data_IF_824673404804
#
_entry.id   IF_824673404804
#
_cell.length_a   1.000
_cell.length_b   1.000
_cell.length_c   1.000
_cell.angle_alpha   90.00
_cell.angle_beta   90.00
_cell.angle_gamma   90.00
#
_symmetry.space_group_name_H-M   'P 1'
#
loop_
_entity.id
_entity.type
_entity.pdbx_description
1 polymer ?
#
# COMPACT_ATOMS: atom_id res chain seq x y z
N UNK A 1 -22.53 -19.73 34.61
CA UNK A 1 -22.70 -18.20 33.78
C UNK A 1 -21.67 -18.04 33.06
N UNK A 2 -21.82 -18.41 31.94
CA UNK A 2 -20.12 -18.40 30.49
C UNK A 2 -20.72 -18.39 29.47
N UNK A 3 -22.05 -17.66 28.54
CA UNK A 3 -21.95 -17.73 27.42
C UNK A 3 -20.83 -17.07 26.51
N UNK A 4 -20.10 -17.82 25.93
CA UNK A 4 -19.07 -17.76 25.23
C UNK A 4 -19.76 -17.28 23.68
N UNK A 5 -20.52 -16.62 22.93
CA UNK A 5 -20.86 -16.21 21.56
C UNK A 5 -20.13 -16.20 21.05
N UNK A 6 -19.72 -17.61 20.55
CA UNK A 6 -18.47 -17.51 19.10
C UNK A 6 -19.24 -16.68 17.65
N UNK A 7 -18.60 -15.37 17.76
CA UNK A 7 -19.16 -14.85 16.55
C UNK A 7 -18.30 -15.59 15.12
N UNK A 8 -19.46 -16.27 14.92
CA UNK A 8 -19.69 -16.85 13.73
C UNK A 8 -19.44 -15.37 12.54
N UNK A 9 -17.87 -15.24 11.60
CA UNK A 9 -17.31 -14.34 10.57
C UNK A 9 -18.71 -14.43 10.04
N UNK A 10 -19.48 -13.41 9.62
CA UNK A 10 -20.42 -13.76 8.50
C UNK A 10 -20.00 -13.11 7.26
N UNK A 11 -20.13 -13.37 6.55
CA UNK A 11 -19.99 -13.40 4.85
C UNK A 11 -19.99 -12.06 4.29
N UNK A 12 -20.94 -11.67 4.48
CA UNK A 12 -21.73 -10.20 4.96
C UNK A 12 -20.90 -9.15 5.16
N UNK A 13 -19.54 -9.36 6.32
CA UNK A 13 -19.14 -8.38 6.72
C UNK A 13 -18.26 -7.89 5.44
N UNK A 14 -18.16 -8.65 4.44
CA UNK A 14 -16.41 -8.30 3.03
C UNK A 14 -17.49 -7.67 1.96
N UNK A 15 -18.83 -7.55 1.93
CA UNK A 15 -19.39 -6.40 1.18
C UNK A 15 -19.11 -5.42 1.25
N UNK A 16 -19.04 -4.27 2.13
CA UNK A 16 -18.00 -3.28 1.72
C UNK A 16 -16.92 -3.35 0.99
N UNK A 17 -16.19 -4.15 1.75
CA UNK A 17 -14.77 -4.20 1.10
C UNK A 17 -14.65 -4.50 -0.57
N UNK A 18 -15.95 -5.27 -0.80
CA UNK A 18 -16.14 -5.73 -2.06
C UNK A 18 -16.67 -4.89 -3.23
N UNK A 19 -17.10 -3.63 -2.29
CA UNK A 19 -17.55 -2.58 -3.16
C UNK A 19 -16.87 -2.03 -3.53
N UNK A 20 -16.05 -1.50 -2.03
CA UNK A 20 -14.51 -0.60 -2.35
C UNK A 20 -13.90 -0.72 -3.38
N UNK A 21 -13.55 -2.41 -3.89
CA UNK A 21 -12.66 -3.36 -4.81
C UNK A 21 -13.64 -2.72 -6.13
N UNK A 22 -14.53 -3.14 -6.09
CA UNK A 22 -15.44 -3.06 -7.42
C UNK A 22 -15.22 -1.35 -7.64
N UNK A 23 -16.23 -0.61 -7.09
CA UNK A 23 -15.92 0.13 -7.36
C UNK A 23 -14.46 0.92 -8.00
N UNK A 24 -13.59 0.82 -7.16
CA UNK A 24 -12.45 1.29 -7.59
C UNK A 24 -11.57 0.53 -9.00
N UNK A 25 -11.90 -1.05 -8.98
CA UNK A 25 -11.36 -1.35 -10.12
C UNK A 25 -12.05 -1.07 -11.73
N UNK A 26 -13.29 -1.05 -11.34
CA UNK A 26 -14.09 -0.54 -12.51
C UNK A 26 -14.52 0.60 -13.16
N UNK A 27 -13.86 1.54 -11.96
CA UNK A 27 -13.57 3.07 -12.40
C UNK A 27 -12.15 2.78 -13.34
N UNK A 28 -11.18 2.71 -12.87
CA UNK A 28 -9.63 2.14 -13.04
C UNK A 28 -9.98 1.89 -14.65
N UNK A 29 -11.12 0.77 -14.79
CA UNK A 29 -10.88 -0.54 -16.57
C UNK A 29 -11.53 1.03 -16.87
N UNK A 30 -12.47 1.11 -16.40
CA UNK A 30 -13.02 2.41 -17.72
C UNK A 30 -12.37 3.35 -18.29
N UNK A 31 -12.07 4.09 -17.50
CA UNK A 31 -10.96 5.40 -17.49
C UNK A 31 -9.57 4.50 -18.37
N UNK A 32 -9.29 3.91 -17.98
CA UNK A 32 -8.81 3.26 -19.30
C UNK A 32 -8.86 2.41 -20.58
N UNK A 33 -10.29 2.01 -20.78
CA UNK A 33 -10.63 1.76 -21.87
C UNK A 33 -10.72 2.87 -22.72
N UNK A 34 -10.85 4.05 -21.83
CA UNK A 34 -11.44 5.25 -22.69
C UNK A 34 -9.80 6.30 -22.77
N UNK A 35 -8.81 5.27 -22.81
CA UNK A 35 -7.10 5.74 -23.41
C UNK A 35 -6.97 7.05 -22.22
N UNK A 36 -7.45 6.89 -20.88
CA UNK A 36 -6.94 8.36 -20.04
C UNK A 36 -5.76 7.66 -19.33
N UNK A 37 -4.58 8.17 -19.42
CA UNK A 37 -3.52 8.20 -18.73
C UNK A 37 -3.58 8.27 -17.48
N UNK A 38 -2.78 6.91 -16.40
CA UNK A 38 -2.71 6.65 -15.36
C UNK A 38 -4.27 7.15 -14.99
N UNK A 39 -5.43 5.73 -15.85
CA UNK A 39 -6.42 5.72 -15.10
C UNK A 39 -6.99 5.67 -13.88
N UNK A 40 -5.97 4.64 -13.37
CA UNK A 40 -6.70 4.54 -11.98
C UNK A 40 -5.98 5.02 -10.81
N UNK A 41 -5.14 6.21 -11.14
CA UNK A 41 -4.78 7.63 -10.57
C UNK A 41 -6.39 9.02 -10.45
N UNK A 42 -6.66 8.83 -11.79
CA UNK A 42 -7.54 9.87 -11.81
C UNK A 42 -8.97 9.64 -10.57
N UNK A 43 -9.09 8.12 -10.55
CA UNK A 43 -10.08 8.29 -9.62
C UNK A 43 -9.36 8.09 -8.01
N UNK A 44 -9.24 8.62 -7.28
CA UNK A 44 -8.74 8.51 -6.07
C UNK A 44 -9.18 7.80 -5.36
N UNK A 45 -8.79 6.63 -4.80
CA UNK A 45 -8.73 5.39 -4.12
C UNK A 45 -9.47 5.94 -2.70
N UNK A 46 -9.02 7.00 -2.12
CA UNK A 46 -9.92 7.71 -0.71
C UNK A 46 -11.45 7.85 -1.08
N UNK A 47 -12.08 8.31 -2.37
CA UNK A 47 -13.35 8.62 -2.79
C UNK A 47 -14.07 6.96 -2.51
N UNK A 48 -13.46 5.99 -3.01
CA UNK A 48 -14.06 4.52 -3.06
C UNK A 48 -13.72 4.36 -1.91
N UNK A 49 -13.45 4.01 -0.87
CA UNK A 49 -13.14 4.24 0.05
C UNK A 49 -14.27 4.60 1.17
N UNK A 50 -14.79 5.95 1.04
CA UNK A 50 -15.68 6.51 1.38
C UNK A 50 -16.97 5.86 0.96
N UNK A 51 -17.30 5.56 -0.42
CA UNK A 51 -18.49 4.52 -0.91
C UNK A 51 -18.58 3.38 -0.05
N UNK A 52 -17.49 2.50 0.09
CA UNK A 52 -17.62 1.30 1.16
C UNK A 52 -17.86 1.41 2.58
N UNK A 53 -17.48 2.70 3.00
CA UNK A 53 -18.08 2.75 4.54
C UNK A 53 -19.15 3.35 4.03
N UNK A 54 -20.16 4.15 3.23
CA UNK A 54 -21.37 4.58 3.59
C UNK A 54 -22.35 3.30 3.47
N UNK A 55 -21.71 2.01 2.77
CA UNK A 55 -22.42 0.54 2.71
C UNK A 55 -22.32 -0.19 3.68
N UNK A 56 -21.31 0.27 4.22
CA UNK A 56 -21.06 0.11 5.68
C UNK A 56 -21.47 -0.08 6.60
N UNK A 57 -22.52 1.26 6.94
CA UNK A 57 -22.93 2.08 7.72
C UNK A 57 -24.69 1.47 7.33
N UNK A 58 -24.89 0.95 6.09
CA UNK A 58 -26.14 0.53 5.74
C UNK A 58 -26.37 -0.70 6.33
N UNK A 59 -25.36 -1.42 6.10
CA UNK A 59 -25.25 -3.13 6.43
C UNK A 59 -25.23 -3.01 7.38
N UNK A 60 -24.51 -2.22 8.42
CA UNK A 60 -24.39 -2.62 9.94
C UNK A 60 -25.90 -2.03 10.87
N UNK A 61 -26.69 -3.03 11.01
CA UNK A 61 -27.43 -2.75 12.15
C UNK A 61 -27.13 -1.57 13.37
N UNK A 62 -27.94 -0.46 14.35
CA UNK A 62 -27.60 -0.07 15.18
C UNK A 62 -27.81 1.26 14.91
N UNK A 63 -27.59 2.18 16.12
CA UNK A 63 -27.35 3.50 16.08
C UNK A 63 -26.31 4.28 14.85
N UNK A 64 -25.94 5.36 14.88
CA UNK A 64 -25.09 5.94 14.23
C UNK A 64 -24.15 5.98 15.19
N UNK A 65 -23.99 6.24 16.00
CA UNK A 65 -22.71 6.81 17.25
C UNK A 65 -22.53 5.01 17.31
N UNK A 66 -23.54 4.27 17.61
CA UNK A 66 -22.55 3.04 17.56
C UNK A 66 -21.70 2.33 16.10
N UNK A 67 -21.98 2.46 15.42
CA UNK A 67 -21.61 2.23 13.89
C UNK A 67 -20.43 3.11 13.81
N UNK A 68 -20.45 4.88 14.30
CA UNK A 68 -19.03 5.26 14.25
C UNK A 68 -18.36 4.82 15.42
N UNK A 69 -18.52 4.97 16.76
CA UNK A 69 -17.90 4.08 17.76
C UNK A 69 -16.39 2.83 17.49
N UNK A 70 -17.67 1.74 16.15
CA UNK A 70 -17.38 0.42 15.83
C UNK A 70 -15.96 0.67 15.06
N UNK A 71 -16.55 2.47 13.83
CA UNK A 71 -15.52 2.40 12.78
C UNK A 71 -14.18 3.01 13.38
N UNK A 72 -14.33 3.58 14.79
CA UNK A 72 -13.22 4.84 14.99
C UNK A 72 -12.21 3.97 15.67
N UNK A 73 -13.07 2.60 16.29
CA UNK A 73 -12.44 1.34 16.96
C UNK A 73 -11.31 0.56 16.11
N UNK A 74 -11.99 0.51 15.35
CA UNK A 74 -11.70 -0.38 14.27
C UNK A 74 -10.39 0.69 13.56
N UNK A 75 -10.04 2.15 13.28
CA UNK A 75 -8.87 2.80 12.54
C UNK A 75 -8.14 2.86 13.31
N UNK A 76 -8.20 2.99 14.78
CA UNK A 76 -7.66 2.76 15.95
C UNK A 76 -6.86 1.19 16.11
N UNK A 77 -7.04 0.50 15.69
CA UNK A 77 -6.20 -0.60 15.69
C UNK A 77 -4.64 -0.25 15.99
N UNK A 78 -3.84 -0.78 16.80
CA UNK A 78 -2.45 -0.87 17.48
C UNK A 78 -1.59 -0.99 15.84
N UNK A 79 -1.63 -2.35 14.96
CA UNK A 79 -1.47 -2.69 13.98
C UNK A 79 -0.99 -1.03 12.63
N UNK A 80 -2.67 -0.75 12.92
CA UNK A 80 -3.01 0.24 11.88
C UNK A 80 -1.94 1.35 12.46
N UNK A 81 -2.13 1.83 13.18
CA UNK A 81 -1.18 2.74 14.09
C UNK A 81 -0.25 2.83 13.98
N UNK A 82 0.61 1.99 13.91
CA UNK A 82 1.83 1.34 13.98
C UNK A 82 2.26 1.74 12.58
N UNK A 83 1.73 1.20 11.60
CA UNK A 83 1.77 1.28 10.07
C UNK A 83 1.64 2.94 9.37
N UNK A 84 1.20 3.53 10.01
CA UNK A 84 1.03 4.94 9.94
C UNK A 84 2.07 5.54 10.51
N UNK A 85 2.70 5.55 11.90
CA UNK A 85 3.96 6.30 11.80
C UNK A 85 5.06 5.77 11.52
N UNK A 86 5.29 4.77 10.67
CA UNK A 86 5.92 3.77 9.91
C UNK A 86 6.44 4.13 8.80
N UNK A 87 5.18 4.73 7.91
CA UNK A 87 5.09 5.33 6.70
C UNK A 87 5.02 6.91 6.94
N UNK A 88 4.72 7.50 7.56
CA UNK A 88 4.95 9.14 7.71
C UNK A 88 6.01 9.07 8.27
N UNK A 89 7.07 8.42 8.74
CA UNK A 89 8.72 8.74 9.37
C UNK A 89 9.42 8.02 8.00
N UNK A 90 9.06 7.36 7.25
CA UNK A 90 9.97 6.54 5.83
C UNK A 90 9.74 7.59 5.20
N UNK A 91 8.31 8.03 4.75
CA UNK A 91 8.02 9.37 4.14
C UNK A 91 8.84 10.65 4.34
N UNK A 92 8.83 10.96 5.05
CA UNK A 92 9.80 12.08 6.19
C UNK A 92 11.02 11.60 5.47
N UNK A 93 11.56 10.42 5.65
CA UNK A 93 13.07 10.29 5.86
C UNK A 93 13.50 10.37 4.22
N UNK A 94 12.58 9.52 3.58
CA UNK A 94 12.75 9.84 1.84
C UNK A 94 13.25 10.95 1.22
N UNK A 95 11.98 12.20 1.65
CA UNK A 95 11.75 13.22 1.37
C UNK A 95 13.30 13.84 2.07
N UNK A 96 13.68 14.05 2.68
CA UNK A 96 15.40 14.27 4.00
C UNK A 96 16.39 13.57 2.67
N UNK A 97 16.34 12.68 2.61
CA UNK A 97 17.54 11.58 2.04
C UNK A 97 17.18 12.28 0.35
N UNK A 98 16.40 12.40 0.00
CA UNK A 98 16.48 13.27 -1.54
C UNK A 98 17.04 14.65 -1.55
N UNK A 99 16.53 15.19 -0.50
CA UNK A 99 16.72 17.01 -0.23
C UNK A 99 18.22 17.09 -0.01
N UNK A 100 18.86 16.18 0.83
CA UNK A 100 20.37 16.08 1.09
C UNK A 100 20.98 15.26 -0.22
N UNK A 101 20.31 14.93 -0.98
CA UNK A 101 21.39 14.11 -2.39
C UNK A 101 22.00 12.49 -2.06
N UNK A 102 21.82 12.18 -0.49
CA UNK A 102 22.15 11.16 0.01
C UNK A 102 21.81 10.16 -1.15
N UNK A 103 20.10 10.22 -1.43
CA UNK A 103 19.40 8.94 -2.23
C UNK A 103 20.31 9.07 -3.64
N UNK A 104 20.45 10.06 -4.18
CA UNK A 104 21.12 9.90 -5.58
C UNK A 104 22.66 9.42 -5.64
N UNK A 105 23.50 9.43 -4.64
CA UNK A 105 24.95 9.51 -4.04
C UNK A 105 24.61 8.06 -4.24
N UNK A 106 23.96 7.13 -3.38
CA UNK A 106 23.71 5.94 -3.06
C UNK A 106 23.45 4.83 -4.32
N UNK A 107 22.02 5.73 -4.75
CA UNK A 107 22.04 5.17 -6.53
C UNK A 107 23.40 5.21 -7.47
N UNK A 108 23.72 6.23 -7.39
CA UNK A 108 24.72 6.03 -8.25
C UNK A 108 25.87 4.84 -8.22
N UNK A 109 26.14 4.86 -6.94
CA UNK A 109 27.12 3.94 -6.39
C UNK A 109 26.92 2.61 -6.18
N UNK A 110 25.63 2.54 -6.28
CA UNK A 110 24.80 1.14 -6.88
C UNK A 110 25.06 0.65 -8.24
N UNK A 111 24.75 1.39 -9.68
CA UNK A 111 24.71 1.46 -10.49
C UNK A 111 26.41 1.36 -10.79
N UNK A 112 27.31 1.76 -10.51
CA UNK A 112 29.01 1.55 -10.67
C UNK A 112 29.11 0.33 -10.23
N UNK A 113 28.64 0.22 -9.35
CA UNK A 113 29.47 -1.99 -8.80
C UNK A 113 28.24 -2.71 -8.86
N UNK A 114 26.67 -2.91 -9.38
CA UNK A 114 26.24 -3.27 -9.98
C UNK A 114 26.22 -3.44 -11.07
N UNK A 115 26.23 -4.49 -12.26
CA UNK A 115 25.82 -4.40 -13.49
C UNK A 115 23.58 -4.20 -13.54
N UNK A 116 23.47 -3.23 -14.21
CA UNK A 116 22.42 -3.46 -14.28
C UNK A 116 20.94 -4.32 -14.38
N UNK A 117 21.77 -5.04 -15.21
CA UNK A 117 20.92 -6.51 -14.94
C UNK A 117 20.71 -7.51 -13.91
N UNK A 118 21.64 -7.23 -13.01
CA UNK A 118 21.19 -7.51 -11.68
C UNK A 118 20.49 -6.59 -10.24
N UNK A 119 19.69 -5.51 -11.22
CA UNK A 119 19.33 -5.03 -10.26
C UNK A 119 18.02 -5.31 -9.94
N UNK A 120 17.29 -5.83 -10.97
CA UNK A 120 16.08 -6.70 -10.22
C UNK A 120 16.22 -7.53 -9.41
N UNK A 121 16.62 -8.24 -9.33
CA UNK A 121 17.06 -9.62 -8.92
C UNK A 121 17.63 -9.42 -7.37
N UNK A 122 18.30 -8.28 -7.29
CA UNK A 122 18.84 -7.10 -6.27
C UNK A 122 17.49 -6.81 -5.37
N UNK A 123 16.88 -6.04 -6.25
CA UNK A 123 15.69 -5.80 -5.12
C UNK A 123 14.72 -6.33 -4.50
N UNK A 124 14.45 -7.83 -5.67
CA UNK A 124 13.66 -8.71 -4.81
C UNK A 124 14.40 -9.52 -3.70
N UNK A 125 15.76 -9.80 -3.58
CA UNK A 125 16.80 -10.36 -2.60
C UNK A 125 16.68 -9.51 -1.36
N UNK A 126 16.82 -7.96 -1.32
CA UNK A 126 16.72 -7.50 -0.58
C UNK A 126 15.13 -6.85 0.08
N UNK A 127 14.04 -6.94 -0.74
CA UNK A 127 12.87 -6.67 -0.30
C UNK A 127 12.58 -7.95 0.71
N UNK A 128 12.99 -9.88 -0.12
CA UNK A 128 12.53 -10.46 0.62
C UNK A 128 13.37 -10.89 2.29
N UNK A 129 14.63 -10.39 1.91
CA UNK A 129 15.39 -10.35 3.44
C UNK A 129 14.91 -9.66 4.09
N UNK A 130 14.49 -8.49 3.76
CA UNK A 130 13.66 -7.42 4.49
C UNK A 130 12.28 -7.72 5.43
N UNK A 131 11.71 -8.23 4.50
CA UNK A 131 9.75 -8.92 4.63
C UNK A 131 10.31 -9.72 5.66
N UNK A 132 11.12 -10.97 5.46
CA UNK A 132 10.69 -12.32 6.23
C UNK A 132 11.58 -11.56 8.23
N UNK A 133 12.47 -10.41 8.01
CA UNK A 133 13.46 -9.75 8.84
C UNK A 133 12.50 -9.13 9.87
N UNK A 134 11.61 -8.76 9.13
CA UNK A 134 10.37 -7.27 9.59
C UNK A 134 9.05 -8.02 10.08
N UNK A 135 8.82 -8.96 9.15
CA UNK A 135 7.70 -9.53 9.17
C UNK A 135 6.03 -9.30 8.59
N UNK A 136 6.46 -8.06 8.12
CA UNK A 136 5.66 -7.34 7.02
C UNK A 136 5.97 -6.44 5.84
N UNK A 137 4.96 -7.03 4.50
CA UNK A 137 4.61 -6.74 3.28
C UNK A 137 5.09 -5.02 3.37
N UNK A 138 3.98 -4.79 3.87
CA UNK A 138 3.92 -3.33 3.63
C UNK A 138 5.34 -2.50 4.02
N UNK A 139 5.70 -2.88 5.14
CA UNK A 139 6.98 -1.97 5.58
C UNK A 139 7.99 -2.43 5.17
N UNK A 140 7.85 -3.37 4.16
CA UNK A 140 9.15 -3.49 3.04
C UNK A 140 8.93 -2.66 2.10
N UNK A 141 7.71 -2.97 1.17
CA UNK A 141 7.55 -1.98 0.42
C UNK A 141 7.56 -0.32 0.22
N UNK A 142 7.69 -0.08 1.67
CA UNK A 142 7.86 1.75 2.14
C UNK A 142 9.20 1.86 2.55
N UNK A 143 10.06 0.85 3.19
CA UNK A 143 11.64 1.12 3.32
C UNK A 143 12.49 0.94 1.76
N UNK A 144 12.19 -0.12 1.11
CA UNK A 144 13.27 -0.08 -0.27
C UNK A 144 12.35 0.19 -1.71
N UNK A 145 10.47 0.75 -1.38
CA UNK A 145 10.13 1.60 -2.27
C UNK A 145 10.70 2.79 -3.37
N UNK A 146 11.21 3.48 -2.43
CA UNK A 146 11.75 5.01 -2.96
C UNK A 146 12.80 4.75 -3.05
N UNK A 147 14.00 3.85 -3.13
CA UNK A 147 15.18 3.30 -3.64
C UNK A 147 14.93 2.62 -4.91
N UNK A 148 14.17 1.65 -4.61
CA UNK A 148 13.92 0.92 -5.98
C UNK A 148 13.62 1.25 -7.03
N UNK A 149 12.49 2.72 -7.00
CA UNK A 149 12.33 3.66 -7.31
C UNK A 149 13.36 4.30 -8.46
N UNK A 150 13.84 4.93 -7.64
CA UNK A 150 14.98 5.85 -8.20
C UNK A 150 15.96 4.86 -9.00
N UNK A 151 16.49 4.04 -8.26
CA UNK A 151 17.44 2.84 -9.39
C UNK A 151 17.04 2.60 -10.48
N UNK A 152 15.87 1.91 -10.49
CA UNK A 152 15.30 1.63 -11.79
C UNK A 152 15.44 3.11 -12.70
N UNK A 153 14.54 3.73 -12.40
CA UNK A 153 14.61 4.94 -13.35
C UNK A 153 15.96 5.76 -13.79
N UNK A 154 16.95 5.65 -12.85
CA UNK A 154 18.36 5.84 -13.11
C UNK A 154 18.97 5.16 -14.14
N UNK A 155 18.36 3.62 -14.23
CA UNK A 155 19.34 2.39 -14.86
C UNK A 155 18.49 2.38 -16.19
N UNK A 156 17.92 3.15 -16.38
CA UNK A 156 16.94 3.03 -17.91
C UNK A 156 16.42 1.27 -17.63
N UNK A 157 16.07 0.90 -16.51
CA UNK A 157 15.02 -0.47 -16.91
C UNK A 157 13.73 -0.43 -16.41
N UNK A 158 13.14 -1.40 -16.87
CA UNK A 158 11.33 -1.95 -16.93
C UNK A 158 10.71 -1.15 -15.53
N UNK A 159 10.15 -0.18 -15.12
CA UNK A 159 9.52 0.36 -13.98
C UNK A 159 8.57 -0.37 -13.83
N UNK A 160 7.63 -1.40 -14.41
CA UNK A 160 6.49 -2.55 -13.69
C UNK A 160 7.69 -3.44 -13.20
N UNK A 161 8.39 -3.91 -14.09
CA UNK A 161 8.77 -5.50 -13.48
C UNK A 161 9.71 -5.23 -12.21
N UNK A 162 10.50 -3.60 -11.91
CA UNK A 162 11.31 -4.08 -10.59
C UNK A 162 10.11 -3.44 -10.15
N UNK A 163 9.56 -3.07 -9.60
CA UNK A 163 8.32 -2.58 -8.71
C UNK A 163 7.64 -4.14 -8.51
N UNK A 164 7.45 -5.04 -9.78
CA UNK A 164 6.79 -6.02 -9.74
C UNK A 164 7.73 -6.95 -8.46
N UNK A 165 8.85 -7.06 -8.70
CA UNK A 165 10.01 -7.60 -8.01
C UNK A 165 10.30 -6.86 -6.59
N UNK A 166 9.78 -5.67 -6.59
CA UNK A 166 9.83 -5.48 -4.70
C UNK A 166 8.53 -5.93 -4.05
N UNK A 167 7.49 -6.26 -4.74
CA UNK A 167 6.41 -6.52 -4.30
C UNK A 167 5.88 -7.72 -4.24
N UNK A 168 6.43 -8.34 -4.92
CA UNK A 168 6.52 -10.37 -5.11
C UNK A 168 7.30 -11.04 -4.36
#
# INVERSE_FOLDING_TARGET
MGNTNENKGNGKALIPFAIFVLVYLCSGIILSIMGVEMAFYQFPAPIAVVIGIIFAFILIQGSLDEKMDSFVKGCGDENIIIMCIIYLLAGGFSSVSKAMGGADATVNLGLTLIPPQFIVVGIFLISAFISIATGTSVGTVVAVGPIAAQLVAKAGLNMPLALGALVG
#
